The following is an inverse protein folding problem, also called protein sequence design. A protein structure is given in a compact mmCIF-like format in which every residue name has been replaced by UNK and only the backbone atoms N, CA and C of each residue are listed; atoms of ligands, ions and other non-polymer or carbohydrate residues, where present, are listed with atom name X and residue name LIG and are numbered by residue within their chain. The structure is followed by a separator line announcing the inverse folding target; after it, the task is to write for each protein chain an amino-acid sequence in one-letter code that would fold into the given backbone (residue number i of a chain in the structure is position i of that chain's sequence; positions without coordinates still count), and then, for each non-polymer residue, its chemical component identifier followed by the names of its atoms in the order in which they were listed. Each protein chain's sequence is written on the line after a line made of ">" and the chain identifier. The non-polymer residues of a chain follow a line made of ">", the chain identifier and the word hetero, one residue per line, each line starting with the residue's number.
data_IF_951051491150
#
_entry.id   IF_951051491150
#
_cell.length_a   1.000
_cell.length_b   1.000
_cell.length_c   1.000
_cell.angle_alpha   90.00
_cell.angle_beta   90.00
_cell.angle_gamma   90.00
#
_symmetry.space_group_name_H-M   'P 1'
#
loop_
_entity.id
_entity.type
_entity.pdbx_description
1 polymer ?
#
# COMPACT_ATOMS: atom_id res chain seq x y z
N UNK A 1 -74.24 -30.56 -40.85
CA UNK A 1 -73.91 -28.76 -40.98
C UNK A 1 -72.29 -28.75 -39.98
N UNK A 2 -72.10 -29.83 -39.44
CA UNK A 2 -70.73 -29.54 -38.68
C UNK A 2 -69.55 -29.47 -39.16
N UNK A 3 -68.97 -30.02 -39.79
CA UNK A 3 -67.16 -29.81 -40.47
C UNK A 3 -66.94 -28.64 -41.09
N UNK A 4 -67.86 -27.96 -41.85
CA UNK A 4 -67.57 -26.71 -42.37
C UNK A 4 -67.19 -25.17 -41.46
N UNK A 5 -67.75 -25.18 -40.30
CA UNK A 5 -68.33 -24.56 -38.97
C UNK A 5 -66.72 -25.07 -38.33
N UNK A 6 -66.11 -26.65 -38.18
CA UNK A 6 -64.82 -26.70 -37.85
C UNK A 6 -63.57 -26.33 -38.50
N UNK A 7 -63.99 -26.77 -39.92
CA UNK A 7 -62.37 -26.19 -40.91
C UNK A 7 -62.59 -24.86 -40.91
N UNK A 8 -63.47 -23.88 -40.96
CA UNK A 8 -63.28 -22.55 -40.79
C UNK A 8 -62.51 -21.85 -39.53
N UNK A 9 -62.75 -22.69 -38.00
CA UNK A 9 -62.81 -22.36 -37.03
C UNK A 9 -61.11 -22.75 -36.97
N UNK A 10 -60.74 -23.73 -37.36
CA UNK A 10 -59.42 -24.18 -37.67
C UNK A 10 -58.82 -23.31 -38.29
N UNK A 11 -58.82 -22.91 -39.69
CA UNK A 11 -58.30 -21.83 -40.71
C UNK A 11 -58.31 -20.47 -40.16
N UNK A 12 -59.10 -20.10 -38.98
CA UNK A 12 -59.04 -18.75 -38.33
C UNK A 12 -58.13 -18.96 -37.15
N UNK A 13 -57.81 -19.82 -36.06
CA UNK A 13 -56.80 -20.08 -35.40
C UNK A 13 -55.69 -19.96 -36.44
N UNK A 14 -55.21 -20.82 -36.74
CA UNK A 14 -54.03 -20.79 -37.70
C UNK A 14 -53.44 -19.21 -38.21
N UNK A 15 -54.49 -18.83 -38.77
CA UNK A 15 -54.20 -17.34 -39.30
C UNK A 15 -54.13 -16.74 -37.64
N UNK A 16 -54.57 -16.33 -36.80
CA UNK A 16 -54.67 -15.51 -35.39
C UNK A 16 -53.15 -16.06 -34.84
N UNK A 17 -52.46 -17.37 -35.27
CA UNK A 17 -51.15 -17.43 -34.65
C UNK A 17 -50.28 -17.12 -35.78
N UNK A 18 -50.70 -17.18 -36.90
CA UNK A 18 -49.48 -16.37 -37.86
C UNK A 18 -49.42 -15.20 -37.54
N UNK A 19 -50.22 -14.06 -37.22
CA UNK A 19 -50.48 -12.77 -37.27
C UNK A 19 -49.74 -12.84 -36.19
N UNK A 20 -50.09 -13.23 -34.68
CA UNK A 20 -49.44 -13.39 -33.23
C UNK A 20 -47.85 -13.26 -33.23
N UNK A 21 -47.85 -14.51 -34.00
CA UNK A 21 -46.37 -14.72 -34.40
C UNK A 21 -45.33 -13.97 -35.21
N UNK A 22 -46.02 -13.21 -36.44
CA UNK A 22 -45.55 -11.85 -37.22
C UNK A 22 -45.36 -10.68 -36.45
N UNK A 23 -46.10 -10.11 -35.46
CA UNK A 23 -46.62 -9.21 -34.38
C UNK A 23 -45.28 -9.21 -33.32
N UNK A 24 -45.16 -10.50 -33.12
CA UNK A 24 -43.89 -10.98 -32.38
C UNK A 24 -42.45 -10.56 -32.69
N UNK A 25 -42.02 -11.05 -33.91
CA UNK A 25 -40.70 -10.90 -34.59
C UNK A 25 -40.80 -9.47 -34.91
N UNK A 26 -41.74 -8.90 -35.04
CA UNK A 26 -41.68 -7.39 -35.44
C UNK A 26 -41.17 -6.56 -34.14
N UNK A 27 -41.86 -6.81 -33.16
CA UNK A 27 -41.40 -6.04 -31.58
C UNK A 27 -39.63 -6.45 -31.12
N UNK A 28 -39.40 -7.68 -31.64
CA UNK A 28 -38.48 -8.08 -31.10
C UNK A 28 -37.34 -7.12 -31.73
N UNK A 29 -37.00 -7.26 -32.78
CA UNK A 29 -37.15 -6.27 -34.15
C UNK A 29 -36.56 -5.20 -33.93
N UNK A 30 -37.27 -4.17 -33.48
CA UNK A 30 -37.26 -3.06 -32.91
C UNK A 30 -36.63 -2.47 -31.54
N UNK A 31 -37.00 -3.77 -30.61
CA UNK A 31 -36.18 -3.42 -28.90
C UNK A 31 -34.93 -3.68 -28.88
N UNK A 32 -34.01 -4.52 -30.06
CA UNK A 32 -32.88 -4.95 -30.05
C UNK A 32 -31.68 -3.99 -30.99
N UNK A 33 -32.42 -3.13 -31.90
CA UNK A 33 -31.60 -2.38 -32.60
C UNK A 33 -30.88 -0.95 -31.29
N UNK A 34 -31.74 -0.59 -31.17
CA UNK A 34 -31.96 0.33 -30.25
C UNK A 34 -31.10 0.85 -28.71
N UNK A 35 -31.16 -0.79 -28.13
CA UNK A 35 -30.41 -0.73 -26.88
C UNK A 35 -28.67 -1.39 -27.04
N UNK A 36 -28.59 -1.69 -28.63
CA UNK A 36 -26.91 -1.88 -29.05
C UNK A 36 -26.71 -0.39 -29.43
N UNK A 37 -27.14 0.46 -29.71
CA UNK A 37 -27.00 1.63 -30.57
C UNK A 37 -26.76 2.91 -29.10
N UNK A 38 -27.51 2.75 -27.67
CA UNK A 38 -27.77 3.52 -26.52
C UNK A 38 -26.21 2.81 -26.18
N UNK A 39 -25.79 1.49 -25.63
CA UNK A 39 -24.71 1.19 -25.26
C UNK A 39 -23.68 1.25 -25.85
N UNK A 40 -23.38 1.65 -27.37
CA UNK A 40 -22.37 2.32 -27.60
C UNK A 40 -22.22 3.90 -27.97
N UNK A 41 -23.63 4.78 -27.66
CA UNK A 41 -23.28 5.81 -27.29
C UNK A 41 -22.94 6.15 -25.60
N UNK A 42 -22.99 5.32 -24.78
CA UNK A 42 -22.71 5.24 -22.89
C UNK A 42 -21.22 5.03 -22.87
N UNK A 43 -20.67 3.87 -24.09
CA UNK A 43 -19.17 3.67 -24.08
C UNK A 43 -18.68 4.80 -25.04
N UNK A 44 -18.61 4.98 -26.08
CA UNK A 44 -18.20 6.47 -26.07
C UNK A 44 -18.43 7.46 -25.40
N UNK A 45 -19.59 8.19 -24.70
CA UNK A 45 -19.16 8.79 -24.04
C UNK A 45 -18.84 8.47 -22.72
N UNK A 46 -18.28 7.35 -22.11
CA UNK A 46 -17.13 6.73 -21.38
C UNK A 46 -15.92 7.47 -21.64
N UNK A 47 -15.95 6.33 -22.92
CA UNK A 47 -14.38 7.11 -23.62
C UNK A 47 -14.08 8.55 -23.44
N UNK A 48 -14.93 9.36 -23.86
CA UNK A 48 -14.91 10.95 -24.16
C UNK A 48 -14.40 11.15 -22.73
N UNK A 49 -15.40 10.80 -21.54
CA UNK A 49 -14.71 11.22 -20.32
C UNK A 49 -13.91 11.14 -19.90
N UNK A 50 -13.05 9.63 -20.02
CA UNK A 50 -11.87 9.30 -19.65
C UNK A 50 -10.78 10.04 -20.00
N UNK A 51 -10.96 10.15 -21.46
CA UNK A 51 -10.00 10.92 -22.50
C UNK A 51 -9.88 12.21 -22.02
N UNK A 52 -11.01 12.97 -21.41
CA UNK A 52 -11.08 14.15 -20.63
C UNK A 52 -10.43 14.71 -19.48
N UNK A 53 -10.11 13.45 -18.55
CA UNK A 53 -10.27 13.24 -17.44
C UNK A 53 -8.20 12.90 -17.63
N UNK A 54 -8.05 12.25 -18.18
CA UNK A 54 -6.70 12.21 -18.39
C UNK A 54 -5.95 13.34 -19.01
N UNK A 55 -6.60 14.84 -20.20
CA UNK A 55 -6.12 15.45 -20.44
C UNK A 55 -6.48 16.33 -19.25
N UNK A 56 -7.25 16.44 -18.11
CA UNK A 56 -7.12 17.41 -17.67
C UNK A 56 -5.65 17.26 -16.43
N UNK A 57 -5.66 15.53 -15.77
CA UNK A 57 -4.76 15.01 -15.28
C UNK A 57 -3.64 15.68 -15.81
N UNK A 58 -3.39 15.42 -17.01
CA UNK A 58 -1.50 15.68 -17.46
C UNK A 58 -1.59 17.48 -17.83
N UNK A 59 -2.88 17.95 -18.25
CA UNK A 59 -2.69 19.67 -17.92
C UNK A 59 -2.43 19.98 -16.53
N UNK A 60 -3.05 19.63 -15.50
CA UNK A 60 -2.68 19.72 -14.44
C UNK A 60 -1.67 19.39 -13.99
N UNK A 61 -0.67 18.09 -14.68
CA UNK A 61 0.39 18.02 -14.02
C UNK A 61 1.53 19.07 -14.81
N UNK A 62 1.47 19.54 -15.87
CA UNK A 62 1.91 20.10 -16.50
C UNK A 62 1.67 21.99 -16.23
N UNK A 63 0.89 22.07 -15.62
CA UNK A 63 0.34 23.50 -14.60
C UNK A 63 1.17 23.22 -13.56
N UNK A 64 1.15 22.80 -12.85
CA UNK A 64 2.39 22.67 -11.79
C UNK A 64 3.70 22.52 -12.12
N UNK A 65 4.48 23.81 -12.69
CA UNK A 65 5.35 23.70 -12.35
C UNK A 65 6.15 24.05 -11.12
N UNK A 66 7.22 22.47 -11.19
CA UNK A 66 7.78 23.22 -9.68
C UNK A 66 7.91 24.59 -9.35
N UNK A 67 7.41 25.36 -8.68
CA UNK A 67 7.40 26.64 -7.94
C UNK A 67 8.82 26.29 -7.72
N UNK A 68 10.09 27.40 -8.33
CA UNK A 68 11.28 26.82 -7.55
C UNK A 68 10.96 27.74 -5.96
N UNK A 69 11.76 26.70 -5.33
CA UNK A 69 11.93 26.21 -3.82
C UNK A 69 12.33 27.60 -3.41
N UNK A 70 11.70 28.59 -3.59
CA UNK A 70 12.82 29.67 -3.01
C UNK A 70 12.14 30.04 -1.91
N UNK A 71 12.84 29.76 -0.41
CA UNK A 71 13.08 29.95 0.76
C UNK A 71 11.88 29.14 1.94
N UNK A 72 12.06 28.03 1.72
CA UNK A 72 12.49 27.43 3.24
C UNK A 72 13.67 27.57 3.60
N UNK A 73 13.55 28.30 4.75
CA UNK A 73 15.00 28.76 5.54
C UNK A 73 15.34 27.13 6.34
N UNK A 74 16.42 26.38 5.21
CA UNK A 74 16.55 25.00 5.86
C UNK A 74 16.98 24.21 5.13
N UNK A 75 16.85 24.29 3.31
CA UNK A 75 17.04 23.62 2.42
C UNK A 75 18.85 23.68 2.00
N UNK A 76 19.78 22.77 1.92
CA UNK A 76 20.80 22.86 1.48
C UNK A 76 20.83 23.17 0.08
N UNK A 77 21.91 24.25 0.22
CA UNK A 77 21.96 24.50 -0.91
C UNK A 77 22.53 23.99 -1.69
N UNK A 78 22.59 23.90 -3.67
CA UNK A 78 23.03 22.76 -4.11
C UNK A 78 24.63 23.11 -3.96
N UNK A 79 25.45 24.13 -4.08
CA UNK A 79 26.76 24.03 -3.48
C UNK A 79 27.09 23.20 -2.23
N UNK A 80 25.68 23.23 -0.65
CA UNK A 80 26.11 22.22 0.11
C UNK A 80 25.87 20.43 -0.05
N UNK A 81 25.32 19.90 -1.79
CA UNK A 81 25.21 19.06 -2.11
C UNK A 81 26.32 18.78 -2.56
N UNK A 82 27.07 19.64 -3.32
CA UNK A 82 28.39 18.94 -4.03
C UNK A 82 29.29 18.64 -3.08
N UNK A 83 29.43 19.44 -1.99
CA UNK A 83 30.60 19.26 -0.62
C UNK A 83 30.51 17.54 0.26
N UNK A 84 29.15 17.49 0.02
CA UNK A 84 28.77 15.99 0.65
C UNK A 84 29.74 15.06 0.04
N UNK A 85 30.72 14.69 0.86
CA UNK A 85 31.46 13.55 -0.13
C UNK A 85 31.65 12.13 0.03
N UNK A 86 30.58 11.72 1.58
CA UNK A 86 30.26 10.43 2.18
C UNK A 86 28.24 10.18 1.78
N UNK A 87 28.70 8.60 2.14
CA UNK A 87 27.44 7.89 2.32
C UNK A 87 26.63 8.56 4.12
N UNK A 88 27.72 8.72 4.23
CA UNK A 88 27.57 9.20 6.57
C UNK A 88 26.78 10.80 6.30
N UNK A 89 27.09 11.29 5.06
CA UNK A 89 26.56 12.94 4.69
C UNK A 89 25.00 12.98 4.47
N UNK A 90 24.96 12.33 3.30
CA UNK A 90 23.85 11.94 2.89
C UNK A 90 23.14 10.93 3.78
N UNK A 91 23.38 10.37 4.82
CA UNK A 91 22.70 9.53 5.68
C UNK A 91 22.04 10.39 6.75
N UNK A 92 22.82 11.36 7.33
CA UNK A 92 23.21 12.63 8.35
C UNK A 92 21.64 13.39 7.88
N UNK A 93 22.09 13.76 6.81
CA UNK A 93 20.50 14.60 6.30
C UNK A 93 19.27 13.95 6.05
N UNK A 94 18.80 12.78 5.17
CA UNK A 94 17.98 11.63 5.51
C UNK A 94 17.43 11.81 6.54
N UNK A 95 18.37 11.72 8.09
CA UNK A 95 17.52 11.65 9.34
C UNK A 95 17.17 12.91 9.59
N UNK A 96 17.34 13.94 9.15
CA UNK A 96 17.29 15.24 9.80
C UNK A 96 16.08 15.51 8.79
N UNK A 97 15.84 15.71 7.74
CA UNK A 97 14.13 15.57 7.16
C UNK A 97 13.11 14.45 7.87
N UNK A 98 13.90 13.32 7.97
CA UNK A 98 12.92 12.37 8.73
C UNK A 98 12.80 13.04 9.82
N UNK A 99 13.30 13.10 10.87
CA UNK A 99 12.89 14.24 12.34
C UNK A 99 11.91 15.14 11.94
N UNK A 100 11.74 15.94 10.56
CA UNK A 100 11.13 16.83 10.41
C UNK A 100 10.21 16.55 9.91
N UNK A 101 9.77 15.45 9.51
CA UNK A 101 8.69 15.00 8.58
C UNK A 101 8.58 15.11 7.52
N UNK A 102 9.70 15.51 6.60
CA UNK A 102 9.92 15.49 4.99
C UNK A 102 10.35 14.10 4.42
N UNK A 103 9.38 13.31 4.14
CA UNK A 103 9.80 11.94 3.98
C UNK A 103 9.82 11.59 2.93
N UNK A 104 9.60 12.74 1.62
CA UNK A 104 10.23 12.93 0.13
C UNK A 104 11.49 13.09 0.46
N UNK A 105 12.11 14.16 1.47
CA UNK A 105 13.61 14.67 0.62
C UNK A 105 14.67 13.49 1.42
N UNK A 106 14.10 13.18 3.31
CA UNK A 106 14.50 11.73 3.87
C UNK A 106 14.83 10.52 2.79
N UNK A 107 13.55 9.95 2.02
CA UNK A 107 13.47 9.03 0.83
C UNK A 107 15.04 8.77 0.36
N UNK A 108 15.13 10.20 -0.07
CA UNK A 108 15.70 10.75 -1.18
C UNK A 108 16.98 10.76 -0.85
N UNK A 109 17.27 11.00 0.20
CA UNK A 109 19.00 11.20 0.69
C UNK A 109 19.01 10.00 1.49
N UNK A 110 18.24 9.02 1.89
CA UNK A 110 18.29 7.74 2.01
C UNK A 110 18.62 6.90 1.00
N UNK A 111 18.27 7.00 0.02
CA UNK A 111 18.70 5.99 -1.32
C UNK A 111 19.77 6.91 -1.81
N UNK A 112 20.66 7.98 -1.71
CA UNK A 112 21.26 8.56 -1.94
C UNK A 112 22.82 7.94 -0.85
N UNK A 113 22.62 7.65 0.10
CA UNK A 113 23.34 6.99 0.70
C UNK A 113 23.81 5.14 0.47
N UNK A 114 22.36 5.11 -0.25
CA UNK A 114 22.59 3.30 -0.64
C UNK A 114 22.97 3.34 -2.24
N UNK A 115 23.05 4.54 -2.58
CA UNK A 115 24.18 4.50 -3.98
C UNK A 115 25.38 4.70 -4.01
N UNK A 116 25.94 5.40 -2.86
CA UNK A 116 27.36 5.55 -2.52
C UNK A 116 27.54 3.92 -1.26
N UNK A 117 26.80 3.24 -0.39
CA UNK A 117 27.16 2.60 0.32
C UNK A 117 25.86 1.66 0.38
N UNK A 118 25.71 0.49 -0.59
CA UNK A 118 24.37 -0.47 -0.66
C UNK A 118 24.29 -1.19 0.86
N UNK A 119 25.23 -1.14 1.30
CA UNK A 119 25.50 -2.19 2.67
C UNK A 119 25.01 -1.26 3.83
N UNK A 120 24.65 -0.03 3.81
CA UNK A 120 24.02 0.68 4.48
C UNK A 120 23.32 0.40 5.32
N UNK A 121 23.28 -0.59 6.75
CA UNK A 121 22.30 -1.13 6.92
C UNK A 121 21.04 -0.16 7.44
N UNK A 122 21.81 0.77 8.55
CA UNK A 122 21.14 1.85 9.00
C UNK A 122 19.88 2.45 7.69
N UNK A 123 20.64 3.40 6.66
CA UNK A 123 19.30 3.59 5.55
C UNK A 123 18.81 2.52 5.19
N UNK A 124 18.53 1.14 4.96
CA UNK A 124 17.64 -0.06 4.40
C UNK A 124 16.68 0.34 5.11
N UNK A 125 17.20 0.49 6.68
CA UNK A 125 16.21 0.12 7.75
C UNK A 125 15.43 1.04 7.89
N UNK A 126 15.54 2.53 7.66
CA UNK A 126 14.99 4.11 7.89
C UNK A 126 14.62 4.09 6.54
N UNK A 127 14.65 3.97 5.30
CA UNK A 127 14.24 3.68 4.40
C UNK A 127 12.91 3.06 4.27
N UNK A 128 12.96 1.57 4.78
CA UNK A 128 11.84 0.50 4.95
C UNK A 128 10.57 1.08 5.83
N UNK A 129 11.17 2.19 6.99
CA UNK A 129 10.13 3.01 8.00
C UNK A 129 9.26 3.67 7.05
N UNK A 130 10.11 4.29 6.01
CA UNK A 130 9.12 5.18 5.38
C UNK A 130 8.55 4.82 4.19
N UNK A 131 8.64 3.47 3.67
CA UNK A 131 7.89 3.15 2.84
C UNK A 131 6.53 2.40 3.78
N UNK A 132 6.92 2.07 4.86
CA UNK A 132 5.64 1.58 5.90
C UNK A 132 4.94 2.95 5.66
N UNK A 133 5.43 4.22 6.47
CA UNK A 133 4.43 5.19 6.63
C UNK A 133 3.56 6.02 5.00
N UNK A 134 4.57 5.94 3.84
CA UNK A 134 3.50 6.00 2.36
C UNK A 134 2.96 4.78 2.20
N UNK A 135 2.31 3.78 3.28
CA UNK A 135 1.65 2.24 2.79
C UNK A 135 2.22 1.74 2.02
N UNK A 136 3.44 1.75 1.40
CA UNK A 136 4.06 0.53 0.75
C UNK A 136 4.58 -0.55 1.21
N UNK A 137 4.16 -0.95 1.86
CA UNK A 137 4.48 -2.64 2.92
C UNK A 137 5.30 -3.75 1.50
N UNK A 138 5.15 -3.47 0.65
CA UNK A 138 5.88 -4.22 -0.13
C UNK A 138 7.81 -3.76 -0.20
N UNK A 139 7.69 -2.82 -0.71
CA UNK A 139 8.89 -2.00 -0.51
C UNK A 139 9.65 -1.91 0.71
N UNK A 140 9.02 -1.64 1.97
CA UNK A 140 9.28 -1.57 3.38
C UNK A 140 9.57 -2.88 3.88
N UNK A 141 9.29 -4.38 3.45
CA UNK A 141 9.51 -5.51 4.20
C UNK A 141 10.74 -5.72 3.00
N UNK A 142 10.83 -5.38 1.67
CA UNK A 142 12.47 -5.89 1.18
C UNK A 142 13.57 -4.89 1.67
N UNK A 143 13.11 -3.83 1.99
CA UNK A 143 14.10 -3.07 2.63
C UNK A 143 14.89 -3.53 4.14
N UNK A 144 13.53 -3.53 4.91
CA UNK A 144 13.84 -4.67 5.89
C UNK A 144 15.01 -6.41 6.17
N UNK A 145 14.66 -6.80 5.26
CA UNK A 145 15.13 -7.65 5.09
C UNK A 145 16.38 -8.01 4.69
N UNK A 146 16.34 -7.25 3.56
CA UNK A 146 17.70 -6.45 2.95
C UNK A 146 18.72 -5.91 4.23
N UNK A 147 18.33 -5.22 5.24
CA UNK A 147 19.23 -4.91 5.95
C UNK A 147 19.83 -6.11 7.32
N UNK A 148 17.94 -6.99 8.15
CA UNK A 148 18.84 -8.19 8.41
C UNK A 148 19.52 -9.16 7.64
N UNK A 149 19.53 -9.27 6.57
CA UNK A 149 20.39 -10.24 5.20
C UNK A 149 21.92 -9.68 6.13
N UNK A 150 22.04 -8.62 5.95
CA UNK A 150 23.35 -7.73 5.95
C UNK A 150 23.99 -7.48 7.41
N UNK A 151 23.25 -7.65 8.41
CA UNK A 151 23.13 -7.51 9.48
C UNK A 151 22.46 -8.16 10.67
N UNK A 152 22.53 -9.74 10.85
CA UNK A 152 21.21 -10.35 11.20
C UNK A 152 21.12 -10.35 12.92
N UNK A 153 22.06 -9.87 13.24
CA UNK A 153 21.97 -8.89 14.79
C UNK A 153 21.26 -8.00 15.13
N UNK A 154 20.75 -6.97 13.75
CA UNK A 154 20.30 -5.50 13.93
C UNK A 154 18.61 -5.65 14.44
N UNK A 155 17.90 -5.64 15.67
CA UNK A 155 17.03 -5.88 16.13
C UNK A 155 16.20 -4.74 15.83
N UNK A 156 16.45 -3.74 15.67
CA UNK A 156 15.56 -2.55 14.52
C UNK A 156 14.64 -3.22 13.78
N UNK A 157 15.45 -4.00 13.12
CA UNK A 157 14.71 -4.43 11.33
C UNK A 157 13.62 -5.32 11.35
N UNK A 158 14.27 -6.41 12.85
CA UNK A 158 13.15 -7.46 13.38
C UNK A 158 11.86 -6.12 14.16
N UNK A 159 12.11 -5.35 14.48
CA UNK A 159 11.03 -5.08 15.40
C UNK A 159 10.46 -3.91 14.49
N UNK A 160 11.03 -3.39 13.34
CA UNK A 160 10.04 -2.48 11.96
C UNK A 160 9.28 -3.58 11.51
N UNK A 161 9.85 -5.00 11.09
CA UNK A 161 8.99 -5.80 10.59
C UNK A 161 7.69 -6.34 11.35
N UNK A 162 7.81 -6.34 12.44
CA UNK A 162 6.93 -6.82 13.88
C UNK A 162 5.91 -5.97 13.38
N UNK A 163 5.85 -4.64 13.54
CA UNK A 163 5.40 -3.35 13.00
C UNK A 163 4.37 -3.39 11.67
N UNK A 164 5.28 -3.77 10.71
CA UNK A 164 4.86 -4.00 9.42
C UNK A 164 3.97 -4.99 9.33
N UNK A 165 3.81 -6.02 10.19
CA UNK A 165 3.36 -7.36 9.72
C UNK A 165 2.17 -6.89 11.18
N UNK A 166 2.16 -6.05 11.95
CA UNK A 166 0.69 -5.70 12.64
C UNK A 166 0.07 -5.12 11.51
N UNK A 167 0.57 -4.16 11.39
CA UNK A 167 -0.22 -2.81 10.10
C UNK A 167 -0.69 -3.83 8.80
N UNK A 168 -0.15 -4.86 8.49
CA UNK A 168 -0.83 -5.70 7.17
C UNK A 168 -1.95 -6.57 8.02
N UNK A 169 -2.33 -6.86 9.68
CA UNK A 169 -2.79 -7.62 10.18
C UNK A 169 -2.44 -9.06 9.93
N UNK A 170 -1.10 -9.35 9.90
CA UNK A 170 -0.23 -10.74 10.52
C UNK A 170 0.03 -10.62 11.06
N UNK A 171 -1.12 -11.19 12.46
CA UNK A 171 -0.62 -10.63 13.73
C UNK A 171 0.44 -12.01 14.19
N UNK A 172 0.46 -12.94 14.07
CA UNK A 172 1.61 -14.35 14.43
C UNK A 172 2.71 -13.69 13.55
N UNK A 173 2.89 -13.97 12.20
CA UNK A 173 4.17 -13.27 11.84
C UNK A 173 4.40 -11.93 12.48
N UNK A 174 3.87 -10.94 12.95
CA UNK A 174 4.68 -9.71 13.44
C UNK A 174 5.23 -10.22 14.35
N UNK A 175 4.22 -11.07 15.78
CA UNK A 175 4.70 -11.51 16.76
C UNK A 175 6.04 -12.39 17.06
N UNK A 176 6.21 -13.60 15.94
CA UNK A 176 7.17 -13.73 15.78
C UNK A 176 8.68 -12.93 15.49
N UNK A 177 8.34 -12.07 14.75
CA UNK A 177 9.31 -10.74 14.35
C UNK A 177 9.79 -10.06 15.63
N UNK A 178 8.81 -10.03 16.32
CA UNK A 178 8.75 -8.96 17.87
C UNK A 178 9.68 -9.64 19.06
N UNK A 179 9.29 -11.27 18.95
CA UNK A 179 10.19 -11.98 19.52
C UNK A 179 11.63 -12.20 19.24
N UNK A 180 11.95 -12.32 18.07
CA UNK A 180 12.96 -12.08 17.30
C UNK A 180 13.40 -10.93 17.77
N UNK A 181 12.83 -9.63 17.77
CA UNK A 181 13.62 -8.17 17.86
C UNK A 181 14.34 -8.18 19.62
N UNK A 182 13.29 -8.90 20.43
CA UNK A 182 13.47 -8.73 21.85
C UNK A 182 14.37 -10.04 22.39
N UNK A 183 14.65 -10.40 21.85
CA UNK A 183 15.76 -11.77 22.13
C UNK A 183 17.21 -11.08 21.64
N UNK A 184 17.26 -10.24 20.47
CA UNK A 184 18.50 -9.57 20.05
C UNK A 184 18.95 -8.10 20.78
N UNK A 185 17.46 -7.51 21.23
CA UNK A 185 17.84 -6.06 22.39
C UNK A 185 16.19 -6.53 22.85
N UNK A 186 16.86 -6.56 24.38
CA UNK A 186 15.60 -6.48 25.06
C UNK A 186 14.55 -5.07 25.45
N UNK A 187 15.34 -3.76 24.96
CA UNK A 187 14.75 -2.82 24.89
C UNK A 187 13.96 -2.31 23.83
N UNK A 188 13.65 -3.11 23.32
CA UNK A 188 12.20 -3.33 22.20
C UNK A 188 11.03 -3.24 23.03
N UNK A 189 10.97 -4.13 23.75
CA UNK A 189 9.95 -4.42 25.15
C UNK A 189 9.08 -3.21 25.52
N UNK A 190 10.17 -2.63 25.84
CA UNK A 190 9.27 -0.68 26.04
C UNK A 190 8.99 -0.14 25.65
N UNK A 191 9.80 -0.31 23.56
CA UNK A 191 8.77 0.27 22.85
C UNK A 191 7.35 0.05 22.90
N UNK A 192 7.89 -1.33 22.40
CA UNK A 192 6.52 -2.01 21.78
C UNK A 192 5.09 -2.12 22.72
N UNK A 193 5.59 -1.65 24.29
CA UNK A 193 4.57 -1.71 25.43
C UNK A 193 3.72 0.06 24.86
N UNK A 194 4.42 0.81 24.02
CA UNK A 194 3.69 2.05 23.97
C UNK A 194 3.48 1.98 22.20
N UNK A 195 3.70 1.62 22.05
CA UNK A 195 4.04 1.83 19.93
C UNK A 195 2.60 1.17 19.66
N UNK A 196 1.87 2.41 18.88
CA UNK A 196 0.74 2.13 18.49
C UNK A 196 0.08 1.23 17.40
N UNK A 197 1.35 1.25 16.68
CA UNK A 197 1.08 0.40 15.16
C UNK A 197 1.20 -1.79 15.57
N UNK A 198 1.64 -1.45 17.43
CA UNK A 198 1.42 -3.06 17.80
C UNK A 198 0.06 -3.07 18.91
N UNK A 199 -0.52 -1.94 18.51
CA UNK A 199 -1.70 -2.21 19.75
C UNK A 199 -2.09 -3.60 19.80
N UNK A 200 -2.63 -4.25 18.29
CA UNK A 200 -3.50 -5.49 17.99
C UNK A 200 -2.45 -6.51 18.99
N UNK A 201 -1.62 -6.70 18.39
CA UNK A 201 -0.39 -7.42 19.20
C UNK A 201 -0.08 -7.51 20.82
N UNK A 202 -0.45 -6.67 20.98
CA UNK A 202 -0.50 -6.53 22.81
C UNK A 202 -1.72 -6.96 23.30
N UNK A 203 -3.10 -7.54 22.59
CA UNK A 203 -4.07 -7.78 23.22
C UNK A 203 -3.49 -9.62 23.09
N UNK A 204 -2.83 -10.05 22.60
CA UNK A 204 -2.33 -11.47 22.25
C UNK A 204 -1.68 -11.83 23.48
N UNK A 205 -1.94 -13.50 23.50
CA UNK A 205 -1.19 -14.58 24.51
C UNK A 205 0.12 -14.23 24.57
N UNK A 206 0.76 -14.58 23.03
CA UNK A 206 1.85 -14.53 22.67
C UNK A 206 2.80 -12.79 22.79
N UNK A 207 2.07 -12.11 23.11
CA UNK A 207 3.01 -10.34 23.46
C UNK A 207 2.94 -11.09 24.97
N UNK A 208 1.86 -11.49 25.52
CA UNK A 208 2.41 -11.45 27.08
C UNK A 208 3.79 -12.52 27.51
N UNK A 209 3.58 -13.37 26.90
CA UNK A 209 4.75 -14.65 27.05
C UNK A 209 6.13 -13.79 26.50
N UNK A 210 6.25 -12.69 25.68
CA UNK A 210 7.43 -12.54 25.17
C UNK A 210 8.09 -10.76 26.53
N UNK A 211 6.45 -10.87 27.40
CA UNK A 211 6.73 -9.83 28.05
C UNK A 211 7.44 -10.58 29.59
N UNK A 212 6.68 -11.59 29.47
CA UNK A 212 7.21 -12.61 31.00
C UNK A 212 8.72 -13.01 30.90
N UNK A 213 9.35 -13.71 29.36
CA UNK A 213 10.25 -13.81 29.78
C UNK A 213 11.42 -12.65 29.89
N UNK A 214 11.07 -11.58 29.58
CA UNK A 214 11.70 -10.41 30.16
C UNK A 214 11.89 -10.78 32.25
N UNK A 215 11.18 -10.93 32.14
CA UNK A 215 11.12 -10.99 33.81
C UNK A 215 11.72 -11.89 34.28
N UNK A 216 11.79 -12.85 33.61
CA UNK A 216 12.42 -14.19 34.02
C UNK A 216 14.03 -14.10 34.19
N UNK A 217 14.37 -12.64 33.80
CA UNK A 217 16.03 -12.70 33.76
C UNK A 217 16.22 -11.90 34.33
N UNK A 218 15.66 -11.39 35.54
CA UNK A 218 16.82 -10.21 36.64
C UNK A 218 17.80 -10.79 37.03
N UNK A 219 19.08 -10.31 36.58
CA UNK A 219 20.37 -11.33 37.35
C UNK A 219 20.02 -11.60 38.29
N UNK A 220 20.28 -12.73 38.89
CA UNK A 220 20.04 -13.19 40.49
C UNK A 220 21.16 -12.68 41.43
N UNK A 221 21.36 -11.48 42.11
CA UNK A 221 22.11 -11.67 43.01
C UNK A 221 23.57 -10.97 43.12
N UNK A 222 23.13 -9.76 43.37
CA UNK A 222 24.30 -8.97 44.64
C UNK A 222 23.66 -9.33 45.53
N UNK A 223 24.03 -10.20 46.01
CA UNK A 223 24.22 -10.60 47.86
C UNK A 223 25.59 -9.33 48.18
N UNK A 224 24.41 -8.67 48.88
CA UNK A 224 25.45 -7.57 49.54
C UNK A 224 25.89 -8.76 50.95
N UNK A 225 27.26 -8.98 51.02
CA UNK A 225 27.81 -9.16 52.28
C UNK A 225 28.78 -7.81 52.86
#
# INVERSE_FOLDING_TARGET
>A
MSYINEALRKAQRERDAADYKARGILSERGKKSDFTLIRWLFISLALVISLVLILYSWLDFKGKNPQPVSKISGFPSTSDIESMKSANDFYGKARFFHKNGNLTDSKLYYQKTLMLDPEYVSALNNLGVIYMQEGNYLAGEKSLKEAIRLKPAYADSYYNLACLYALKGNEITGLAYLKKAASLNRSVIEWAKKDKDLEKLRKLSGFKEIIKDDQSVTPAGIVEK
#
